data_IF_263806171574
#
_entry.id   IF_263806171574
#
_cell.length_a   1.000
_cell.length_b   1.000
_cell.length_c   1.000
_cell.angle_alpha   90.00
_cell.angle_beta   90.00
_cell.angle_gamma   90.00
#
_symmetry.space_group_name_H-M   'P 1'
#
loop_
_entity.id
_entity.type
_entity.pdbx_description
1 polymer ?
#
# COMPACT_ATOMS: atom_id res chain seq x y z
N UNK A 1 -7.58 13.33 15.28
CA UNK A 1 -6.34 12.66 15.55
C UNK A 1 -6.18 11.83 14.72
N UNK A 2 -5.96 11.67 13.12
CA UNK A 2 -6.14 10.88 12.31
C UNK A 2 -5.50 10.20 11.67
N UNK A 3 -4.01 11.42 11.77
CA UNK A 3 -2.38 10.91 11.19
C UNK A 3 -2.26 9.51 12.18
N UNK A 4 -2.36 9.19 13.23
CA UNK A 4 -1.95 7.91 13.73
C UNK A 4 -2.54 6.53 12.89
N UNK A 5 -3.59 6.98 12.65
CA UNK A 5 -4.34 5.33 11.77
C UNK A 5 -3.11 5.30 10.79
N UNK A 6 -3.13 6.38 10.35
CA UNK A 6 -2.73 6.29 8.45
C UNK A 6 -0.90 5.85 8.74
N UNK A 7 -0.31 6.81 9.34
CA UNK A 7 0.97 6.17 9.49
C UNK A 7 1.22 4.40 10.21
N UNK A 8 0.32 4.20 11.15
CA UNK A 8 0.12 2.98 11.39
C UNK A 8 0.14 1.51 10.53
N UNK A 9 -1.17 1.91 9.90
CA UNK A 9 -1.29 1.16 8.66
C UNK A 9 -0.08 1.26 7.46
N UNK A 10 -0.06 1.88 7.54
CA UNK A 10 1.34 2.18 6.29
C UNK A 10 2.56 1.30 6.81
N UNK A 11 3.04 1.42 7.93
CA UNK A 11 4.09 0.66 9.12
C UNK A 11 3.86 -1.16 9.18
N UNK A 12 2.37 -0.64 9.06
CA UNK A 12 2.11 -2.13 9.08
C UNK A 12 1.79 -3.51 7.50
N UNK A 13 1.51 -2.28 6.75
CA UNK A 13 1.70 -2.73 5.15
C UNK A 13 3.40 -3.12 4.98
N UNK A 14 4.08 -2.22 5.53
CA UNK A 14 5.92 -2.41 5.28
C UNK A 14 6.16 -3.62 5.75
N UNK A 15 6.11 -4.12 7.16
CA UNK A 15 6.11 -5.34 8.11
C UNK A 15 6.05 -6.73 7.76
N UNK A 16 4.65 -6.52 6.47
CA UNK A 16 4.47 -7.26 5.80
C UNK A 16 5.13 -8.12 5.02
N UNK A 17 6.59 -7.41 4.73
CA UNK A 17 7.24 -7.67 3.61
C UNK A 17 8.83 -8.00 4.68
N UNK A 18 9.47 -9.22 4.30
CA UNK A 18 10.99 -9.40 5.02
C UNK A 18 11.31 -7.69 4.86
N UNK A 19 12.50 -7.35 5.61
CA UNK A 19 13.44 -6.81 5.85
C UNK A 19 14.56 -7.17 5.34
N UNK A 20 15.60 -6.30 3.91
CA UNK A 20 16.46 -6.57 3.11
C UNK A 20 16.65 -6.00 2.54
N UNK A 21 17.36 -6.51 1.31
CA UNK A 21 18.41 -5.68 0.37
C UNK A 21 16.69 -5.15 -0.81
N UNK A 22 16.31 -6.70 -1.16
CA UNK A 22 15.22 -6.73 -1.96
C UNK A 22 13.88 -5.97 -1.71
N UNK A 23 13.45 -5.39 -0.42
CA UNK A 23 12.18 -4.45 -0.05
C UNK A 23 12.70 -3.12 -0.67
N UNK A 24 11.62 -2.73 -1.42
CA UNK A 24 11.70 -1.18 -1.90
C UNK A 24 10.72 -0.86 -1.55
N UNK A 25 10.35 0.70 -0.74
CA UNK A 25 9.31 1.19 -1.03
C UNK A 25 8.98 2.28 -0.92
N UNK A 26 7.83 2.79 -1.33
CA UNK A 26 7.95 4.80 -1.82
C UNK A 26 6.32 4.95 -1.29
N UNK A 27 6.27 5.93 -0.55
CA UNK A 27 5.40 5.98 -0.28
C UNK A 27 4.85 7.47 -0.38
N UNK A 28 4.02 7.86 -0.66
CA UNK A 28 3.42 9.39 -1.71
C UNK A 28 2.07 9.49 -1.25
N UNK A 29 1.98 10.63 -1.32
CA UNK A 29 0.41 11.54 -0.95
C UNK A 29 0.05 11.86 -1.97
N UNK A 30 -1.42 12.46 -2.21
CA UNK A 30 -1.76 13.11 -3.42
C UNK A 30 -3.47 13.74 -2.92
N UNK A 31 -3.92 14.38 -3.83
CA UNK A 31 -5.41 14.42 -3.33
C UNK A 31 -5.82 14.18 -4.93
N UNK A 32 -7.13 13.40 -5.07
CA UNK A 32 -8.18 13.43 -5.94
C UNK A 32 -9.26 13.90 -5.97
N UNK A 33 -10.42 14.10 -6.83
CA UNK A 33 -11.48 14.17 -6.60
C UNK A 33 -12.90 14.03 -5.40
N UNK A 34 -12.19 12.95 -4.97
CA UNK A 34 -13.23 12.04 -3.98
C UNK A 34 -12.45 12.53 -2.39
N UNK A 35 -10.93 13.13 -2.54
CA UNK A 35 -10.41 13.74 -1.18
C UNK A 35 -8.99 13.28 -1.29
N UNK A 36 -8.26 13.32 0.05
CA UNK A 36 -6.68 13.04 0.05
C UNK A 36 -6.29 11.23 -0.12
N UNK A 37 -5.49 11.13 -0.48
CA UNK A 37 -5.01 10.20 -0.16
C UNK A 37 -3.40 9.46 -0.21
N UNK A 38 -2.72 8.59 0.32
CA UNK A 38 -1.69 8.17 0.66
C UNK A 38 -1.51 6.83 -0.33
N UNK A 39 -0.33 6.57 -0.86
CA UNK A 39 -0.19 5.65 -1.68
C UNK A 39 0.97 4.57 -1.61
N UNK A 40 1.49 3.39 -1.26
CA UNK A 40 2.04 2.78 -0.41
C UNK A 40 2.82 1.50 -1.87
N UNK A 41 3.51 1.79 -2.40
CA UNK A 41 4.24 1.02 -3.51
C UNK A 41 4.90 0.14 -2.70
N UNK A 42 5.66 -1.37 -2.24
CA UNK A 42 6.08 -1.85 -1.65
C UNK A 42 6.21 -3.29 -2.57
N UNK A 43 7.98 -3.52 -2.88
CA UNK A 43 7.95 -4.44 -3.58
C UNK A 43 9.34 -5.43 -2.36
N UNK A 44 9.12 -6.74 -2.74
CA UNK A 44 10.46 -7.36 -2.19
C UNK A 44 9.42 -8.68 -1.29
N UNK A 45 10.32 -9.68 -0.47
CA UNK A 45 9.31 -10.45 -0.35
C UNK A 45 8.10 -10.77 0.89
N UNK A 46 7.32 -11.16 0.19
CA UNK A 46 5.77 -11.02 1.56
C UNK A 46 5.85 -11.93 1.91
N UNK A 47 5.36 -11.83 3.63
CA UNK A 47 5.30 -12.98 4.72
C UNK A 47 3.56 -12.94 4.44
N UNK A 48 2.87 -14.06 3.08
CA UNK A 48 1.81 -13.66 2.92
C UNK A 48 0.79 -15.00 4.57
N UNK A 49 0.00 -14.27 4.82
CA UNK A 49 -0.49 -14.83 6.00
C UNK A 49 -0.88 -16.12 6.13
N UNK A 50 -0.70 -17.48 6.45
CA UNK A 50 -1.84 -19.04 6.06
C UNK A 50 -2.17 -19.18 7.18
N UNK A 51 -3.26 -20.03 6.65
CA UNK A 51 -4.52 -20.28 8.21
C UNK A 51 -4.80 -19.54 8.85
N UNK A 52 -5.28 -19.52 9.93
CA UNK A 52 -5.91 -18.76 11.19
C UNK A 52 -5.33 -18.02 11.46
N UNK A 53 -5.46 -16.19 12.00
CA UNK A 53 -4.74 -15.28 12.57
C UNK A 53 -4.05 -15.77 13.75
N UNK A 54 -5.13 -16.84 14.37
CA UNK A 54 -4.23 -16.63 15.80
C UNK A 54 -3.38 -17.55 15.98
N UNK A 55 -2.67 -18.30 14.62
CA UNK A 55 -1.50 -19.53 14.40
C UNK A 55 -0.55 -18.39 13.83
N UNK A 56 -0.32 -17.49 13.53
CA UNK A 56 0.68 -15.83 13.25
C UNK A 56 1.56 -16.68 12.39
N UNK A 57 1.07 -18.16 11.19
CA UNK A 57 1.82 -18.45 10.64
C UNK A 57 2.02 -17.81 9.23
N UNK A 58 3.11 -17.41 8.35
CA UNK A 58 3.19 -16.79 7.06
C UNK A 58 3.68 -17.89 6.17
N UNK A 59 3.84 -17.59 5.49
CA UNK A 59 4.81 -18.27 3.53
C UNK A 59 5.06 -17.38 3.18
N UNK A 60 6.60 -17.33 3.12
CA UNK A 60 7.46 -16.28 2.34
C UNK A 60 7.32 -16.43 0.73
N UNK A 61 6.64 -15.27 -0.15
CA UNK A 61 6.13 -15.37 -1.50
C UNK A 61 7.82 -13.92 -2.15
N UNK A 62 8.55 -14.73 -2.34
CA UNK A 62 9.72 -14.09 -2.89
C UNK A 62 9.02 -13.19 -4.27
N UNK A 63 9.67 -12.01 -4.99
CA UNK A 63 9.47 -11.25 -5.92
C UNK A 63 7.37 -10.46 -6.11
N UNK A 64 7.19 -10.16 -4.79
CA UNK A 64 6.17 -9.85 -4.73
C UNK A 64 6.10 -8.46 -5.01
N UNK A 65 4.48 -7.58 -5.27
CA UNK A 65 4.57 -6.49 -5.11
C UNK A 65 3.53 -5.81 -4.28
N UNK A 66 2.88 -4.65 -3.93
CA UNK A 66 1.75 -4.60 -3.04
C UNK A 66 1.94 -3.00 -3.34
N UNK A 67 0.83 -2.69 -3.92
CA UNK A 67 0.14 -1.16 -3.82
C UNK A 67 -0.98 -0.86 -3.13
N UNK A 68 -0.85 -0.24 -1.85
CA UNK A 68 -2.08 -0.23 -0.87
C UNK A 68 -2.24 1.85 -1.18
N UNK A 69 -3.82 2.22 -0.99
CA UNK A 69 -4.14 3.41 -0.37
C UNK A 69 -4.87 3.22 0.70
N UNK A 70 -4.52 4.36 1.12
CA UNK A 70 -5.64 4.75 2.26
C UNK A 70 -6.32 6.65 1.62
N UNK A 71 -7.63 6.05 1.53
CA UNK A 71 -8.27 7.32 0.77
C UNK A 71 -9.51 7.92 1.67
N UNK A 72 -9.17 8.97 2.23
CA UNK A 72 -9.34 9.93 3.13
C UNK A 72 -10.81 10.58 2.50
N UNK A 73 -12.38 10.11 2.20
CA UNK A 73 -13.73 10.48 1.28
C UNK A 73 -13.71 11.74 2.37
N UNK A 74 -14.18 12.58 1.75
CA UNK A 74 -14.33 14.05 2.52
C UNK A 74 -16.00 13.65 2.97
N UNK A 75 -16.46 13.96 4.18
CA UNK A 75 -17.51 13.94 4.73
C UNK A 75 -18.03 12.26 4.57
N UNK A 76 -16.95 11.31 4.88
CA UNK A 76 -17.43 9.88 4.82
C UNK A 76 -16.26 9.38 5.64
N UNK A 77 -15.84 7.59 5.68
CA UNK A 77 -15.22 7.26 6.04
C UNK A 77 -13.67 7.06 5.15
N UNK A 78 -12.51 6.06 6.10
CA UNK A 78 -11.62 6.28 4.86
C UNK A 78 -11.74 4.47 4.19
N UNK A 79 -11.23 4.97 3.05
CA UNK A 79 -11.31 3.48 2.05
C UNK A 79 -9.74 2.89 2.00
N UNK A 80 -9.59 1.88 2.43
CA UNK A 80 -8.62 1.07 2.26
C UNK A 80 -8.81 0.31 1.01
N UNK A 81 -7.75 0.41 0.10
CA UNK A 81 -7.41 -0.77 -0.89
C UNK A 81 -6.24 -1.22 -0.83
N UNK A 82 -6.10 -2.72 -1.57
CA UNK A 82 -4.97 -3.60 -1.24
C UNK A 82 -4.33 -4.08 -2.22
N UNK A 83 -3.64 -4.54 -3.37
CA UNK A 83 -3.61 -4.87 -4.18
C UNK A 83 -2.48 -5.71 -4.06
N UNK A 84 -1.86 -7.03 -4.37
CA UNK A 84 -0.77 -7.89 -3.80
C UNK A 84 -0.89 -9.00 -4.61
N UNK A 85 0.21 -9.28 -5.43
CA UNK A 85 0.42 -10.26 -6.29
C UNK A 85 1.91 -10.21 -6.98
N UNK A 86 2.32 -11.05 -7.97
CA UNK A 86 3.32 -11.10 -8.63
C UNK A 86 4.22 -10.10 -9.24
N UNK A 87 5.44 -9.31 -8.99
CA UNK A 87 5.91 -7.85 -9.16
C UNK A 87 5.86 -7.53 -10.41
N UNK A 88 5.90 -8.45 -11.53
CA UNK A 88 5.53 -8.48 -12.94
C UNK A 88 4.00 -8.14 -13.37
N UNK A 89 2.80 -8.69 -12.59
CA UNK A 89 1.74 -8.01 -12.82
C UNK A 89 0.86 -7.11 -11.90
N UNK A 90 1.61 -7.05 -10.88
CA UNK A 90 1.40 -5.78 -10.46
C UNK A 90 1.89 -4.36 -10.85
N UNK A 91 3.00 -4.73 -11.04
CA UNK A 91 4.00 -3.51 -11.74
C UNK A 91 3.26 -2.86 -13.45
N UNK A 92 2.55 -3.95 -14.04
CA UNK A 92 1.44 -3.62 -15.06
C UNK A 92 0.59 -2.96 -14.88
N UNK A 93 0.12 -2.79 -13.92
CA UNK A 93 -1.40 -2.50 -13.65
C UNK A 93 -1.26 -1.27 -12.29
N UNK A 94 -0.21 -0.53 -12.10
CA UNK A 94 0.29 0.47 -11.39
C UNK A 94 -0.92 1.80 -11.70
N UNK A 95 -0.87 2.30 -12.88
CA UNK A 95 -1.36 3.51 -13.34
C UNK A 95 -2.78 3.57 -13.42
N UNK A 96 -3.38 1.96 -13.90
CA UNK A 96 -4.91 1.71 -14.10
C UNK A 96 -5.20 1.57 -12.77
N UNK A 97 -4.48 1.30 -11.33
CA UNK A 97 -4.76 1.29 -9.95
C UNK A 97 -4.84 2.85 -9.58
N UNK A 98 -3.91 3.12 -9.72
CA UNK A 98 -4.36 5.37 -9.48
C UNK A 98 -5.25 5.33 -9.79
N UNK A 99 -5.51 5.28 -11.47
CA UNK A 99 -6.69 5.48 -11.90
C UNK A 99 -8.24 5.75 -11.15
N UNK A 100 -7.77 3.87 -10.67
CA UNK A 100 -9.39 3.99 -10.08
C UNK A 100 -9.62 4.39 -9.08
N UNK A 101 -8.81 5.32 -8.19
CA UNK A 101 -9.40 6.04 -7.51
C UNK A 101 -8.90 8.07 -7.60
N UNK A 102 -8.97 8.10 -9.02
CA UNK A 102 -8.24 9.50 -9.67
C UNK A 102 -7.51 10.18 -9.02
N UNK A 103 -6.19 9.39 -8.60
CA UNK A 103 -4.97 9.87 -8.57
C UNK A 103 -4.13 10.34 -9.72
N UNK A 104 -2.84 11.27 -9.57
CA UNK A 104 -2.17 11.74 -10.70
C UNK A 104 -1.09 11.56 -10.19
N UNK A 105 -0.14 10.38 -10.64
CA UNK A 105 1.26 10.39 -10.12
C UNK A 105 2.36 11.27 -10.00
N UNK A 106 1.73 12.42 -10.75
CA UNK A 106 3.01 13.06 -11.34
C UNK A 106 2.61 14.19 -10.32
N UNK A 107 1.16 14.29 -9.68
CA UNK A 107 1.46 15.25 -8.53
C UNK A 107 1.45 15.08 -7.25
N UNK A 108 1.85 13.82 -6.86
CA UNK A 108 2.07 12.90 -5.86
C UNK A 108 3.41 13.43 -5.72
N UNK A 109 3.02 13.53 -4.36
CA UNK A 109 4.57 14.01 -3.12
C UNK A 109 5.20 13.19 -2.26
N UNK A 110 6.53 13.23 -1.95
CA UNK A 110 6.83 12.07 -1.05
C UNK A 110 5.97 12.44 0.30
N UNK A 111 5.38 11.17 1.51
CA UNK A 111 4.61 11.07 2.23
C UNK A 111 5.64 10.97 3.21
N UNK A 112 5.87 12.29 3.92
CA UNK A 112 6.83 12.32 5.46
C UNK A 112 5.74 11.73 6.26
N UNK A 113 6.46 11.12 7.30
CA UNK A 113 5.56 10.49 8.52
C UNK A 113 6.20 11.17 9.83
#
# INVERSE_FOLDING_TARGET
GTGGGVSANVSRWIGQFASGKDREVKVTQGESKDGKYIFVDLSGTYNKSIGPPFLRKTEAVPDSRMLGVILAVEGKAYYFLKLTGPKKTVASVVDEFRASFGADAKEEKPFEQ
#
